data_IF_303808475270
#
_entry.id   IF_303808475270
#
_cell.length_a   1.000
_cell.length_b   1.000
_cell.length_c   1.000
_cell.angle_alpha   90.00
_cell.angle_beta   90.00
_cell.angle_gamma   90.00
#
_symmetry.space_group_name_H-M   'P 1'
#
loop_
_entity.id
_entity.type
_entity.pdbx_description
1 polymer ?
#
# COMPACT_ATOMS: atom_id res chain seq x y z
N UNK A 1 -0.72 -29.03 13.64
CA UNK A 1 -2.61 -29.74 13.46
C UNK A 1 -2.99 -28.79 12.82
N UNK A 2 -3.42 -28.86 11.21
CA UNK A 2 -3.87 -28.06 10.06
C UNK A 2 -5.69 -28.20 10.04
N UNK A 3 -6.48 -27.55 10.69
CA UNK A 3 -8.18 -27.85 10.60
C UNK A 3 -8.18 -26.80 9.29
N UNK A 4 -8.89 -27.25 8.45
CA UNK A 4 -9.45 -26.24 6.92
C UNK A 4 -9.67 -24.83 7.20
N UNK A 5 -10.33 -24.76 8.95
CA UNK A 5 -10.36 -23.18 9.17
C UNK A 5 -9.02 -22.25 9.38
N UNK A 6 -7.86 -23.12 9.53
CA UNK A 6 -6.62 -22.50 9.76
C UNK A 6 -6.36 -21.99 8.36
N UNK A 7 -5.94 -23.04 7.54
CA UNK A 7 -5.80 -23.05 6.12
C UNK A 7 -6.60 -21.94 5.61
N UNK A 8 -7.90 -22.08 5.66
CA UNK A 8 -8.84 -20.33 5.17
C UNK A 8 -8.11 -19.53 5.86
N UNK A 9 -8.11 -19.28 6.65
CA UNK A 9 -7.39 -18.15 7.64
C UNK A 9 -6.46 -17.49 6.95
N UNK A 10 -5.26 -18.23 6.45
CA UNK A 10 -4.10 -18.57 5.85
C UNK A 10 -4.45 -17.80 4.82
N UNK A 11 -5.19 -18.52 3.71
CA UNK A 11 -5.83 -18.04 2.57
C UNK A 11 -6.19 -16.33 2.54
N UNK A 12 -7.16 -16.33 3.53
CA UNK A 12 -7.51 -15.07 3.33
C UNK A 12 -6.78 -13.93 3.96
N UNK A 13 -5.38 -13.86 4.51
CA UNK A 13 -4.45 -13.13 5.03
C UNK A 13 -3.63 -12.72 4.11
N UNK A 14 -3.21 -13.54 3.03
CA UNK A 14 -2.59 -13.93 1.89
C UNK A 14 -3.53 -13.10 1.04
N UNK A 15 -4.76 -13.21 0.45
CA UNK A 15 -5.02 -12.45 -0.44
C UNK A 15 -5.74 -10.94 -0.12
N UNK A 16 -6.14 -10.81 1.22
CA UNK A 16 -5.96 -9.49 2.01
C UNK A 16 -4.65 -8.74 1.93
N UNK A 17 -3.73 -9.04 2.34
CA UNK A 17 -2.64 -8.49 1.84
C UNK A 17 -2.45 -8.00 0.33
N UNK A 18 -2.39 -9.19 -0.59
CA UNK A 18 -2.05 -9.12 -1.90
C UNK A 18 -3.06 -7.72 -2.12
N UNK A 19 -4.40 -7.65 -2.18
CA UNK A 19 -5.12 -6.54 -2.24
C UNK A 19 -4.77 -5.06 -2.18
N UNK A 20 -4.44 -5.10 -0.51
CA UNK A 20 -3.44 -4.29 0.18
C UNK A 20 -2.40 -3.45 -0.86
N UNK A 21 -1.53 -3.98 -1.24
CA UNK A 21 -0.47 -3.64 -1.47
C UNK A 21 -0.71 -3.61 -3.12
N UNK A 22 -1.25 -3.96 -3.80
CA UNK A 22 -2.27 -3.70 -5.05
C UNK A 22 -2.79 -1.82 -5.23
N UNK A 23 -3.53 -2.01 -3.93
CA UNK A 23 -3.94 -0.59 -3.41
C UNK A 23 -2.94 0.26 -3.55
N UNK A 24 -2.17 0.11 -2.22
CA UNK A 24 -1.06 1.00 -2.05
C UNK A 24 -0.16 1.38 -3.16
N UNK A 25 0.64 0.04 -3.68
CA UNK A 25 0.94 0.55 -4.76
C UNK A 25 0.60 1.57 -6.03
N UNK A 26 -0.79 0.45 -6.44
CA UNK A 26 -1.23 1.60 -7.75
C UNK A 26 -1.68 2.99 -7.43
N UNK A 27 -1.80 3.41 -5.76
CA UNK A 27 -2.17 4.83 -5.27
C UNK A 27 -0.90 5.46 -5.40
N UNK A 28 -0.10 4.76 -5.09
CA UNK A 28 1.48 5.78 -5.20
C UNK A 28 2.05 6.16 -6.83
N UNK A 29 1.42 5.00 -7.75
CA UNK A 29 1.72 5.32 -9.37
C UNK A 29 0.58 5.92 -9.60
N UNK A 30 -0.12 6.27 -9.18
CA UNK A 30 -1.36 7.35 -9.34
C UNK A 30 -0.79 8.72 -9.43
N UNK A 31 -0.31 8.77 -7.71
CA UNK A 31 0.15 9.89 -7.66
C UNK A 31 1.11 10.60 -8.04
N UNK A 32 2.48 9.40 -8.35
CA UNK A 32 3.66 9.82 -9.33
C UNK A 32 3.34 10.64 -10.51
N UNK A 33 2.28 9.84 -11.15
CA UNK A 33 1.48 10.18 -12.43
C UNK A 33 1.39 11.39 -12.52
N UNK A 34 0.65 11.98 -11.48
CA UNK A 34 -0.51 13.26 -11.20
C UNK A 34 0.36 13.79 -11.12
N UNK A 35 1.70 13.92 -10.03
CA UNK A 35 2.60 15.36 -9.82
C UNK A 35 3.23 15.55 -11.08
N UNK A 36 3.96 14.56 -11.91
CA UNK A 36 4.59 14.63 -13.39
C UNK A 36 3.39 15.41 -14.46
N UNK A 37 1.87 15.45 -14.03
CA UNK A 37 1.39 16.03 -15.47
C UNK A 37 0.45 17.47 -14.79
N UNK A 38 1.30 17.79 -13.79
CA UNK A 38 0.69 19.16 -13.21
C UNK A 38 1.27 20.44 -13.91
N UNK A 39 0.31 21.01 -14.61
CA UNK A 39 0.70 22.16 -15.27
C UNK A 39 0.41 23.55 -14.57
N UNK A 40 1.54 25.04 -14.51
CA UNK A 40 1.01 26.10 -14.48
C UNK A 40 -0.26 26.23 -14.61
N UNK A 41 -1.43 26.54 -13.47
CA UNK A 41 -3.02 27.01 -13.71
C UNK A 41 -3.07 28.19 -14.17
N UNK A 42 -3.39 28.17 -15.32
CA UNK A 42 -3.62 29.53 -16.14
C UNK A 42 -5.50 29.77 -15.88
N UNK A 43 -5.71 30.97 -16.00
CA UNK A 43 -7.60 31.62 -16.30
C UNK A 43 -8.26 30.73 -15.09
N UNK A 44 -7.90 30.36 -14.02
CA UNK A 44 -8.93 29.47 -12.87
C UNK A 44 -8.78 30.16 -11.28
N UNK A 45 -9.16 30.39 -10.42
CA UNK A 45 -8.98 30.77 -9.19
C UNK A 45 -8.04 29.90 -8.61
N UNK A 46 -7.00 30.67 -7.68
CA UNK A 46 -5.96 29.51 -7.21
C UNK A 46 -6.14 29.77 -5.60
N UNK A 47 -5.52 28.65 -5.13
CA UNK A 47 -5.47 28.62 -3.58
C UNK A 47 -4.08 29.43 -3.09
N UNK A 48 -3.58 30.24 -2.29
CA UNK A 48 -2.98 30.73 -1.84
C UNK A 48 -1.28 30.56 -2.31
N UNK A 49 -0.80 29.04 -2.26
CA UNK A 49 0.14 28.67 -3.03
C UNK A 49 0.01 27.18 -3.70
N UNK A 50 -0.36 27.75 -4.86
CA UNK A 50 -0.90 26.27 -6.15
C UNK A 50 0.49 25.76 -6.92
N UNK A 51 0.98 24.73 -6.52
CA UNK A 51 2.11 23.57 -7.38
C UNK A 51 1.60 23.93 -8.50
N UNK A 52 0.56 23.58 -8.88
CA UNK A 52 0.27 23.13 -10.65
C UNK A 52 -1.28 22.78 -10.72
N UNK A 53 -2.15 22.36 -11.90
CA UNK A 53 -3.22 21.73 -12.02
C UNK A 53 -3.29 20.75 -13.03
N UNK A 54 -4.36 20.06 -13.11
CA UNK A 54 -4.27 19.22 -13.72
C UNK A 54 -6.07 18.71 -14.29
N UNK A 55 -6.35 18.60 -15.38
CA UNK A 55 -7.86 17.87 -15.63
C UNK A 55 -7.71 16.16 -15.81
N UNK A 56 -8.84 16.00 -15.12
CA UNK A 56 -9.40 14.31 -15.24
C UNK A 56 -10.46 14.19 -15.33
N UNK A 57 -10.20 12.90 -16.22
CA UNK A 57 -11.58 12.24 -16.79
C UNK A 57 -12.00 11.13 -16.28
N UNK A 58 -12.98 11.01 -15.64
CA UNK A 58 -13.16 9.23 -15.23
C UNK A 58 -14.94 9.18 -15.27
N UNK A 59 -15.26 7.94 -15.55
CA UNK A 59 -16.83 7.85 -15.42
C UNK A 59 -17.61 8.47 -16.10
N UNK A 60 -17.30 9.12 -17.00
CA UNK A 60 -17.64 10.32 -18.08
C UNK A 60 -17.83 11.62 -17.40
N UNK A 61 -16.65 11.84 -16.88
CA UNK A 61 -17.36 12.81 -15.54
C UNK A 61 -15.59 13.38 -15.40
N UNK A 62 -15.59 14.83 -15.74
CA UNK A 62 -14.06 15.78 -15.09
C UNK A 62 -14.08 16.12 -14.05
N UNK A 63 -13.11 16.07 -13.28
CA UNK A 63 -12.34 16.19 -12.31
C UNK A 63 -11.32 17.68 -12.49
N UNK A 64 -11.75 18.69 -11.53
CA UNK A 64 -10.35 19.84 -11.93
C UNK A 64 -9.72 19.46 -10.19
N UNK A 65 -8.47 19.25 -10.56
CA UNK A 65 -7.45 19.03 -9.55
C UNK A 65 -6.33 19.89 -9.09
N UNK A 66 -6.49 20.98 -8.27
CA UNK A 66 -4.99 21.70 -7.81
C UNK A 66 -4.42 20.90 -6.78
N UNK A 67 -3.09 20.77 -6.97
CA UNK A 67 -2.04 20.25 -5.94
C UNK A 67 -1.95 22.02 -5.45
N UNK A 68 -1.89 21.92 -3.78
CA UNK A 68 -1.10 23.13 -3.09
C UNK A 68 -0.63 22.83 -1.54
N UNK A 69 0.29 23.80 -1.44
CA UNK A 69 0.73 23.69 -0.30
C UNK A 69 0.14 24.49 0.86
N UNK A 70 -0.62 24.14 2.03
CA UNK A 70 -1.14 24.86 2.89
C UNK A 70 -0.43 26.14 3.57
N UNK A 71 0.60 26.17 3.65
CA UNK A 71 2.10 27.34 4.38
C UNK A 71 0.97 27.72 5.58
N UNK A 72 0.41 26.68 6.24
CA UNK A 72 -0.07 27.04 8.04
C UNK A 72 -1.96 27.48 7.57
N UNK A 73 -2.61 27.05 6.49
CA UNK A 73 -4.11 27.50 6.38
C UNK A 73 -4.61 26.05 7.15
N UNK A 74 -5.81 26.59 7.58
CA UNK A 74 -6.22 25.46 7.88
C UNK A 74 -6.56 23.93 7.34
N UNK A 75 -6.94 22.90 7.57
CA UNK A 75 -6.63 21.39 7.00
C UNK A 75 -8.17 21.60 6.40
N UNK A 76 -8.06 21.18 4.84
CA UNK A 76 -9.89 21.84 4.22
C UNK A 76 -10.18 20.82 4.76
N UNK A 77 -11.80 20.77 4.69
CA UNK A 77 -12.53 19.44 4.87
C UNK A 77 -13.98 19.56 4.15
N UNK A 78 -14.17 18.22 3.46
CA UNK A 78 -13.90 17.12 3.77
C UNK A 78 -11.98 16.69 3.31
N UNK A 79 -11.66 15.69 3.99
CA UNK A 79 -9.90 15.27 3.79
C UNK A 79 -10.14 13.93 3.44
N UNK A 80 -10.17 13.34 2.74
CA UNK A 80 -9.79 12.12 2.15
C UNK A 80 -8.52 11.72 2.09
N UNK A 81 -7.72 11.31 3.13
CA UNK A 81 -6.33 11.15 3.68
C UNK A 81 -6.20 9.22 2.97
N UNK A 82 -5.60 9.08 1.78
CA UNK A 82 -4.99 7.98 1.37
C UNK A 82 -3.76 6.91 2.45
N UNK A 83 -3.66 7.41 3.89
CA UNK A 83 -2.86 6.50 5.15
C UNK A 83 -3.25 5.16 4.56
N UNK A 84 -4.63 4.65 4.67
CA UNK A 84 -4.78 3.37 4.97
C UNK A 84 -4.45 2.02 4.16
N UNK A 85 -4.39 2.39 2.74
CA UNK A 85 -3.66 1.20 1.87
C UNK A 85 -2.54 1.24 2.62
N UNK A 86 -1.61 2.00 2.56
CA UNK A 86 0.06 2.00 3.43
C UNK A 86 -0.19 1.00 4.63
N UNK A 87 -0.77 1.55 5.38
CA UNK A 87 -1.18 0.74 6.84
C UNK A 87 -1.70 -1.08 6.93
N UNK A 88 -2.43 -1.02 6.09
CA UNK A 88 -3.22 -2.57 5.66
C UNK A 88 -2.46 -3.06 5.08
N UNK A 89 -1.37 -2.88 4.34
CA UNK A 89 -0.41 -3.46 3.81
C UNK A 89 0.61 -3.86 5.03
N UNK A 90 1.43 -2.89 5.58
CA UNK A 90 1.94 -3.29 6.43
C UNK A 90 1.62 -3.98 7.39
N UNK A 91 0.62 -3.82 7.99
CA UNK A 91 -0.32 -4.34 9.09
C UNK A 91 -0.64 -6.18 8.91
N UNK A 92 -1.17 -6.19 7.38
CA UNK A 92 -1.24 -7.47 6.88
C UNK A 92 -0.06 -8.50 6.59
N UNK A 93 0.98 -7.94 6.12
CA UNK A 93 2.18 -7.92 5.87
C UNK A 93 3.20 -8.88 7.51
N UNK A 94 3.32 -7.72 8.34
CA UNK A 94 3.56 -8.34 9.40
C UNK A 94 2.72 -9.40 9.95
N UNK A 95 1.40 -9.28 9.82
CA UNK A 95 0.49 -10.71 10.12
C UNK A 95 0.82 -11.86 9.57
N UNK A 96 1.11 -11.74 8.26
CA UNK A 96 1.88 -13.12 7.55
C UNK A 96 3.24 -13.34 7.78
N UNK A 97 4.14 -12.30 7.54
CA UNK A 97 5.52 -12.79 8.14
C UNK A 97 5.31 -13.68 10.02
N UNK A 98 4.62 -13.14 10.83
CA UNK A 98 3.92 -14.29 11.90
C UNK A 98 3.59 -15.32 11.49
N UNK A 99 2.78 -15.38 10.95
CA UNK A 99 2.03 -16.56 10.79
C UNK A 99 2.48 -17.82 9.88
N UNK A 100 3.54 -17.02 8.50
CA UNK A 100 3.86 -18.17 8.13
C UNK A 100 5.81 -18.43 8.50
N UNK A 101 6.53 -17.35 8.74
CA UNK A 101 7.93 -17.45 9.13
C UNK A 101 7.79 -18.05 10.37
N UNK A 102 7.29 -17.30 11.66
CA UNK A 102 7.33 -17.19 13.27
C UNK A 102 6.12 -18.69 13.48
N UNK A 103 5.24 -18.61 13.27
CA UNK A 103 4.16 -19.66 13.95
C UNK A 103 3.93 -20.82 12.89
N UNK A 104 4.35 -20.99 11.83
CA UNK A 104 3.89 -21.78 10.88
C UNK A 104 5.10 -23.11 10.68
N UNK A 105 6.26 -22.14 10.39
CA UNK A 105 7.31 -23.62 10.34
C UNK A 105 7.22 -23.84 9.02
N UNK A 106 6.80 -23.24 8.42
CA UNK A 106 6.66 -23.98 6.44
C UNK A 106 7.90 -23.41 5.61
N UNK A 107 8.64 -22.27 6.44
CA UNK A 107 9.60 -21.53 5.78
C UNK A 107 10.91 -22.44 6.19
N UNK A 108 10.58 -23.33 7.45
CA UNK A 108 12.09 -24.18 8.27
C UNK A 108 11.79 -25.57 8.22
N UNK A 109 11.10 -25.73 7.27
CA UNK A 109 10.82 -27.57 7.34
C UNK A 109 12.35 -27.77 6.12
N UNK A 110 13.60 -27.47 7.09
CA UNK A 110 14.67 -28.48 7.11
C UNK A 110 13.85 -30.25 7.23
N UNK A 111 14.72 -30.41 5.57
CA UNK A 111 14.41 -31.79 5.24
C UNK A 111 15.72 -32.79 6.52
N UNK A 112 14.61 -33.23 7.66
CA UNK A 112 15.57 -33.60 8.85
C UNK A 112 16.62 -34.86 8.52
N UNK A 113 16.81 -35.26 7.12
CA UNK A 113 17.99 -36.12 6.45
C UNK A 113 19.19 -35.51 6.04
N UNK A 114 18.57 -33.50 5.76
CA UNK A 114 20.18 -32.70 5.67
C UNK A 114 20.75 -31.96 6.81
N UNK A 115 19.83 -31.71 7.42
CA UNK A 115 20.54 -31.07 8.45
C UNK A 115 21.33 -31.62 9.57
N UNK A 116 21.64 -32.70 9.41
CA UNK A 116 23.21 -33.53 10.05
C UNK A 116 24.82 -32.63 9.53
N UNK A 117 24.58 -31.34 9.25
CA UNK A 117 26.18 -30.85 9.32
C UNK A 117 26.31 -30.02 10.56
N UNK A 118 26.89 -31.37 11.46
CA UNK A 118 27.73 -30.42 12.39
C UNK A 118 28.64 -29.24 12.54
N UNK A 119 29.05 -28.68 13.43
CA UNK A 119 29.87 -27.77 13.20
C UNK A 119 31.29 -28.11 13.24
N UNK A 120 31.48 -29.28 13.73
CA UNK A 120 32.79 -30.03 13.57
C UNK A 120 32.94 -30.67 11.74
N UNK A 121 32.18 -30.40 10.88
CA UNK A 121 32.57 -31.00 9.60
C UNK A 121 32.62 -29.63 8.61
N UNK A 122 32.73 -28.74 9.37
CA UNK A 122 33.32 -27.30 8.41
C UNK A 122 34.73 -27.36 8.62
#
# INVERSE_FOLDING_TARGET
MSGVPFELLDLLARWVHLIAGIMWIGNSLLFNWLDRTLRPAEGVPKTPAPVGTTWLLHSGGFYYVEKTLLEGAPLPRPLHWFKWQAYTTWWSGATLLVAVYYAGGRALREDAGVASLSHAQA
#
